data_IF_409861996616
#
_entry.id   IF_409861996616
#
_cell.length_a   1.000
_cell.length_b   1.000
_cell.length_c   1.000
_cell.angle_alpha   90.00
_cell.angle_beta   90.00
_cell.angle_gamma   90.00
#
_symmetry.space_group_name_H-M   'P 1'
#
loop_
_entity.id
_entity.type
_entity.pdbx_description
1 polymer ?
#
# COMPACT_ATOMS: atom_id res chain seq x y z
N UNK A 1 17.13 -39.72 -53.42
CA UNK A 1 15.92 -39.34 -52.18
C UNK A 1 15.70 -37.77 -52.41
N UNK A 2 14.96 -37.56 -53.10
CA UNK A 2 14.49 -36.02 -53.54
C UNK A 2 13.92 -35.27 -52.18
N UNK A 3 14.81 -34.39 -51.92
CA UNK A 3 13.60 -33.65 -50.77
C UNK A 3 12.52 -32.94 -51.35
N UNK A 4 11.46 -33.11 -51.26
CA UNK A 4 10.04 -32.48 -51.68
C UNK A 4 10.58 -30.91 -51.64
N UNK A 5 10.59 -29.96 -52.89
CA UNK A 5 10.85 -28.57 -53.28
C UNK A 5 9.38 -28.23 -52.93
N UNK A 6 9.70 -26.97 -51.65
CA UNK A 6 8.55 -26.49 -51.16
C UNK A 6 7.31 -25.58 -52.35
N UNK A 7 6.21 -25.60 -52.97
CA UNK A 7 5.77 -24.68 -53.75
C UNK A 7 6.30 -22.88 -53.38
N UNK A 8 6.41 -22.20 -54.34
CA UNK A 8 6.77 -20.90 -54.38
C UNK A 8 5.67 -20.49 -53.08
N UNK A 9 4.10 -21.08 -53.48
CA UNK A 9 3.04 -20.13 -53.03
C UNK A 9 3.56 -20.39 -51.33
N UNK A 10 3.83 -21.55 -50.74
CA UNK A 10 4.06 -22.11 -49.61
C UNK A 10 5.62 -21.53 -48.95
N UNK A 11 6.55 -21.16 -49.70
CA UNK A 11 8.20 -20.71 -49.59
C UNK A 11 7.30 -18.64 -49.05
N UNK A 12 6.57 -18.19 -50.03
CA UNK A 12 5.79 -16.70 -49.81
C UNK A 12 5.44 -16.59 -48.31
N UNK A 13 4.47 -17.83 -48.12
CA UNK A 13 3.61 -17.64 -46.98
C UNK A 13 4.50 -17.64 -45.92
N UNK A 14 5.44 -18.67 -45.82
CA UNK A 14 6.28 -19.07 -44.59
C UNK A 14 7.13 -17.69 -44.44
N UNK A 15 8.45 -16.78 -45.41
CA UNK A 15 8.82 -15.12 -45.30
C UNK A 15 7.69 -14.49 -45.06
N UNK A 16 6.16 -14.80 -45.25
CA UNK A 16 5.48 -13.37 -44.54
C UNK A 16 4.84 -14.14 -43.03
N UNK A 17 4.71 -15.45 -43.11
CA UNK A 17 5.08 -15.59 -41.30
C UNK A 17 6.47 -15.27 -40.50
N UNK A 18 7.52 -15.61 -40.93
CA UNK A 18 8.52 -15.24 -40.42
C UNK A 18 8.80 -13.31 -40.43
N UNK A 19 8.35 -12.64 -41.37
CA UNK A 19 7.94 -11.43 -41.26
C UNK A 19 7.26 -11.13 -40.03
N UNK A 20 5.98 -11.50 -40.11
CA UNK A 20 5.65 -10.90 -38.54
C UNK A 20 5.51 -11.39 -37.78
N UNK A 21 6.19 -12.57 -37.28
CA UNK A 21 6.47 -12.70 -35.99
C UNK A 21 7.98 -12.30 -35.70
N UNK A 22 8.85 -11.83 -36.63
CA UNK A 22 9.92 -10.86 -36.42
C UNK A 22 9.47 -9.42 -36.61
N UNK A 23 8.10 -9.08 -36.94
CA UNK A 23 7.96 -7.72 -36.42
C UNK A 23 7.20 -7.87 -34.75
N UNK A 24 6.08 -9.01 -34.72
CA UNK A 24 5.67 -9.09 -33.36
C UNK A 24 6.70 -9.06 -32.28
N UNK A 25 7.38 -10.18 -32.66
CA UNK A 25 8.75 -10.31 -31.64
C UNK A 25 9.66 -8.66 -31.56
N UNK A 26 10.14 -8.02 -32.32
CA UNK A 26 10.49 -7.12 -32.30
C UNK A 26 9.69 -5.34 -31.50
N UNK A 27 8.25 -5.91 -31.99
CA UNK A 27 7.05 -4.48 -31.41
C UNK A 27 7.07 -4.97 -29.70
N UNK A 28 7.35 -6.10 -29.38
CA UNK A 28 7.06 -6.95 -28.34
C UNK A 28 8.57 -6.40 -27.45
N UNK A 29 10.01 -6.58 -28.29
CA UNK A 29 11.41 -6.58 -27.45
C UNK A 29 11.52 -4.56 -27.46
N UNK A 30 11.19 -3.88 -28.39
CA UNK A 30 10.96 -2.63 -28.37
C UNK A 30 10.36 -2.16 -26.84
N UNK A 31 11.60 -1.92 -26.04
CA UNK A 31 11.45 -1.45 -24.44
C UNK A 31 9.90 -0.51 -24.58
N UNK A 32 8.76 -0.95 -23.74
CA UNK A 32 7.77 -0.34 -23.78
C UNK A 32 7.78 0.95 -22.93
N UNK A 33 8.19 1.74 -22.85
CA UNK A 33 8.75 2.82 -22.31
C UNK A 33 7.90 3.89 -21.77
N UNK A 34 6.50 3.32 -22.31
CA UNK A 34 5.27 4.20 -22.08
C UNK A 34 5.34 4.83 -20.52
N UNK A 35 5.89 4.73 -19.90
CA UNK A 35 5.81 5.00 -18.03
C UNK A 35 6.88 5.92 -18.10
N UNK A 36 8.17 5.64 -18.72
CA UNK A 36 9.09 6.95 -18.90
C UNK A 36 9.03 7.88 -19.29
N UNK A 37 7.88 7.76 -20.62
CA UNK A 37 7.97 9.04 -21.88
C UNK A 37 6.46 9.56 -21.10
N UNK A 38 5.62 9.60 -20.14
CA UNK A 38 4.63 9.73 -19.68
C UNK A 38 5.21 10.24 -18.54
N UNK A 39 6.37 9.98 -17.46
CA UNK A 39 7.04 10.99 -16.72
C UNK A 39 7.84 12.02 -17.07
N UNK A 40 8.24 11.89 -18.36
CA UNK A 40 9.19 13.15 -18.85
C UNK A 40 8.53 14.23 -19.07
N UNK A 41 6.95 13.94 -20.22
CA UNK A 41 6.31 15.10 -20.43
C UNK A 41 5.36 15.84 -19.56
N UNK A 42 5.06 14.67 -18.22
CA UNK A 42 4.32 15.52 -17.34
C UNK A 42 5.59 16.39 -16.50
N UNK A 43 6.31 15.76 -16.77
CA UNK A 43 7.54 16.81 -15.39
C UNK A 43 7.70 17.66 -16.21
N UNK A 44 7.84 17.82 -17.05
CA UNK A 44 8.34 19.76 -18.14
C UNK A 44 6.99 20.35 -17.75
N UNK A 45 5.75 19.77 -17.62
CA UNK A 45 4.66 20.63 -16.73
C UNK A 45 4.44 21.13 -15.96
N UNK A 46 4.86 20.33 -14.77
CA UNK A 46 4.68 20.37 -13.59
C UNK A 46 5.80 21.27 -12.84
N UNK A 47 7.23 20.88 -14.03
CA UNK A 47 8.39 22.04 -13.22
C UNK A 47 7.85 23.82 -13.45
N UNK A 48 6.89 23.91 -14.35
CA UNK A 48 6.45 25.26 -14.03
C UNK A 48 5.96 25.89 -12.83
N UNK A 49 5.38 25.26 -11.68
CA UNK A 49 4.38 25.20 -10.66
C UNK A 49 5.40 25.07 -9.50
N UNK A 50 5.94 26.14 -8.97
CA UNK A 50 6.44 26.55 -7.75
C UNK A 50 5.99 25.93 -6.12
N UNK A 51 4.54 26.05 -6.40
CA UNK A 51 3.65 25.37 -5.28
C UNK A 51 3.92 23.85 -4.95
N UNK A 52 4.03 23.08 -6.30
CA UNK A 52 3.79 21.55 -5.97
C UNK A 52 5.99 21.55 -5.64
N UNK A 53 6.76 21.80 -5.28
CA UNK A 53 8.18 21.33 -4.82
C UNK A 53 7.88 21.04 -3.08
N UNK A 54 6.66 21.08 -2.74
CA UNK A 54 6.63 20.71 -1.23
C UNK A 54 5.76 20.11 -1.21
N UNK A 55 5.22 18.84 -2.08
CA UNK A 55 3.93 17.60 -2.61
C UNK A 55 4.42 16.74 -1.71
N UNK A 56 5.71 16.61 -1.34
CA UNK A 56 6.18 15.56 -0.34
C UNK A 56 5.90 15.44 1.26
N UNK A 57 5.76 16.61 1.56
CA UNK A 57 5.14 17.05 2.95
C UNK A 57 3.92 16.90 3.11
N UNK A 58 2.75 16.88 2.22
CA UNK A 58 1.87 16.10 2.59
C UNK A 58 1.50 14.88 2.31
N UNK A 59 2.66 13.80 1.68
CA UNK A 59 1.61 12.47 1.41
C UNK A 59 1.94 12.07 2.80
N UNK A 60 2.14 12.15 4.10
CA UNK A 60 2.52 11.43 4.95
C UNK A 60 0.99 11.71 5.79
N UNK A 61 -0.01 12.86 5.86
CA UNK A 61 -1.04 13.33 6.29
C UNK A 61 -2.24 11.98 4.90
N UNK A 62 -1.85 11.94 3.83
CA UNK A 62 -2.23 11.78 3.15
C UNK A 62 -2.45 9.61 3.09
N UNK A 63 -1.23 9.39 3.65
CA UNK A 63 -1.02 8.06 3.98
C UNK A 63 -1.84 7.64 5.28
N UNK A 64 -1.64 8.43 6.48
CA UNK A 64 -2.89 8.34 7.41
C UNK A 64 -4.45 7.96 7.17
N UNK A 65 -5.18 9.03 6.31
CA UNK A 65 -6.02 9.41 5.53
C UNK A 65 -6.44 8.04 4.91
N UNK A 66 -5.64 7.68 4.24
CA UNK A 66 -5.60 6.52 3.39
C UNK A 66 -5.99 5.16 4.15
N UNK A 67 -4.79 5.21 5.15
CA UNK A 67 -5.34 3.89 6.15
C UNK A 67 -6.39 3.64 7.12
N UNK A 68 -6.77 5.26 7.50
CA UNK A 68 -7.89 4.93 8.13
C UNK A 68 -9.36 5.27 7.47
N UNK A 69 -9.17 5.37 5.86
CA UNK A 69 -10.75 5.18 5.07
C UNK A 69 -10.51 3.90 4.24
N UNK A 70 -9.04 3.03 4.52
CA UNK A 70 -8.57 1.62 4.37
C UNK A 70 -9.65 0.88 5.27
N UNK A 71 -9.17 0.67 6.64
CA UNK A 71 -9.48 0.14 7.46
C UNK A 71 -11.19 0.12 7.75
N UNK A 72 -12.12 1.23 7.77
CA UNK A 72 -13.34 1.39 7.13
C UNK A 72 -14.00 0.77 5.90
N UNK A 73 -13.17 0.93 5.52
CA UNK A 73 -14.00 0.14 3.69
C UNK A 73 -13.49 -0.87 4.23
N UNK A 74 -13.13 -1.75 4.70
CA UNK A 74 -12.80 -3.16 4.81
C UNK A 74 -13.75 -3.93 5.75
N UNK A 75 -14.00 -3.12 6.81
CA UNK A 75 -14.76 -3.27 7.98
C UNK A 75 -16.67 -3.47 7.33
N UNK A 76 -16.92 -2.60 6.64
CA UNK A 76 -17.82 -2.64 5.69
C UNK A 76 -18.11 -3.44 4.87
N UNK A 77 -17.04 -4.30 4.15
CA UNK A 77 -16.80 -5.46 2.74
C UNK A 77 -17.00 -6.44 4.18
N UNK A 78 -16.65 -6.44 5.25
CA UNK A 78 -17.06 -7.92 6.02
C UNK A 78 -18.69 -7.90 6.51
N UNK A 79 -18.82 -6.64 6.69
CA UNK A 79 -20.13 -6.14 7.12
C UNK A 79 -21.36 -6.84 5.78
N UNK A 80 -22.08 -7.70 5.67
CA UNK A 80 -22.30 -7.83 4.21
C UNK A 80 -23.77 -6.86 4.25
N UNK A 81 -23.60 -5.38 3.68
CA UNK A 81 -24.27 -4.79 3.97
C UNK A 81 -25.13 -4.50 2.72
N UNK A 82 -26.11 -4.51 2.68
CA UNK A 82 -27.34 -4.14 1.58
C UNK A 82 -27.25 -3.76 0.79
N UNK A 83 -26.20 -2.76 0.62
CA UNK A 83 -25.77 -1.57 -0.51
C UNK A 83 -24.50 -1.57 -1.08
N UNK A 84 -25.25 -1.42 -2.57
CA UNK A 84 -23.95 -1.98 -3.75
C UNK A 84 -22.66 -1.36 -3.56
N UNK A 85 -22.12 -0.88 -2.39
CA UNK A 85 -20.98 -0.18 -2.61
C UNK A 85 -19.65 -0.92 -2.56
N UNK A 86 -18.94 -1.20 -3.94
CA UNK A 86 -17.88 -1.82 -4.10
C UNK A 86 -16.64 -0.84 -3.73
N UNK A 87 -16.78 -1.55 -2.00
CA UNK A 87 -15.22 -0.83 -1.30
C UNK A 87 -14.07 -1.44 -1.70
N UNK A 88 -13.20 -1.19 -2.23
CA UNK A 88 -11.93 -1.95 -2.67
C UNK A 88 -10.89 -0.97 -2.15
N UNK A 89 -9.92 -1.78 -1.97
CA UNK A 89 -8.75 -1.37 -1.45
C UNK A 89 -7.30 -2.11 -2.18
N UNK A 90 -6.96 -1.29 -3.09
CA UNK A 90 -5.96 -1.67 -4.35
C UNK A 90 -4.26 -0.83 -4.13
N UNK A 91 -3.11 -1.54 -4.96
CA UNK A 91 -2.02 -0.22 -4.80
C UNK A 91 -1.87 1.02 -5.80
N UNK A 92 -3.08 0.86 -6.42
CA UNK A 92 -3.15 2.41 -6.91
C UNK A 92 -2.77 3.98 -6.40
N UNK A 93 -3.13 3.53 -4.62
CA UNK A 93 -3.30 5.00 -4.35
C UNK A 93 -1.16 4.84 -4.16
N UNK A 94 -0.37 3.55 -3.72
CA UNK A 94 0.77 3.74 -3.29
C UNK A 94 1.35 4.30 -5.15
N UNK A 95 0.77 3.30 -5.89
CA UNK A 95 1.41 4.18 -7.20
C UNK A 95 1.26 5.29 -8.07
N UNK A 96 -0.15 5.53 -7.48
CA UNK A 96 -0.07 7.23 -8.09
C UNK A 96 0.51 8.25 -6.17
N UNK A 97 0.84 8.17 -5.59
CA UNK A 97 2.12 8.42 -5.11
C UNK A 97 3.48 8.56 -5.68
N UNK A 98 3.82 7.23 -5.57
CA UNK A 98 4.84 7.31 -6.51
C UNK A 98 5.11 7.53 -7.31
N UNK A 99 4.35 7.33 -8.29
CA UNK A 99 4.35 8.34 -9.32
C UNK A 99 4.52 10.00 -9.73
N UNK A 100 3.53 10.71 -8.27
CA UNK A 100 3.49 12.31 -8.02
C UNK A 100 5.14 12.62 -7.99
N UNK A 101 5.42 11.37 -6.78
CA UNK A 101 7.19 11.99 -6.73
C UNK A 101 8.27 11.74 -7.77
N UNK A 102 7.86 10.46 -8.00
CA UNK A 102 8.52 10.70 -9.61
C UNK A 102 8.65 11.78 -10.70
N UNK A 103 7.44 12.34 -10.80
CA UNK A 103 7.20 13.50 -11.82
C UNK A 103 7.87 14.64 -11.20
N UNK A 104 7.74 14.64 -9.61
CA UNK A 104 8.13 16.15 -9.01
C UNK A 104 10.02 15.95 -8.50
N UNK A 105 10.52 14.46 -9.09
CA UNK A 105 11.34 14.06 -8.73
C UNK A 105 12.00 14.73 -6.94
N UNK A 106 10.70 14.52 -6.16
CA UNK A 106 10.84 14.66 -4.86
C UNK A 106 10.96 13.58 -4.02
N UNK A 107 11.63 11.90 -4.62
CA UNK A 107 12.01 10.79 -4.16
C UNK A 107 12.61 10.86 -2.81
N UNK A 108 14.18 11.67 -3.29
CA UNK A 108 15.09 12.01 -1.73
C UNK A 108 14.77 12.96 -0.97
N UNK A 109 13.68 13.65 -1.22
CA UNK A 109 12.98 14.68 0.04
C UNK A 109 12.11 13.53 0.64
N UNK A 110 11.37 13.06 0.30
CA UNK A 110 10.23 12.45 0.92
C UNK A 110 11.46 10.83 1.91
N UNK A 111 12.23 10.68 1.25
CA UNK A 111 12.84 9.44 2.15
C UNK A 111 13.13 10.23 3.52
N UNK A 112 13.82 12.00 3.09
CA UNK A 112 14.53 11.82 4.25
C UNK A 112 13.66 12.11 5.48
N UNK A 113 12.31 12.32 5.41
CA UNK A 113 11.36 12.66 6.28
C UNK A 113 11.60 11.43 7.38
N UNK A 114 11.91 10.03 6.91
CA UNK A 114 11.81 8.59 7.21
C UNK A 114 10.51 8.45 7.70
N UNK A 115 9.76 8.52 6.66
CA UNK A 115 8.17 8.49 7.62
C UNK A 115 7.52 6.90 8.10
N UNK A 116 8.34 6.32 7.44
CA UNK A 116 8.06 4.75 7.47
C UNK A 116 8.34 4.35 9.08
N UNK A 117 9.68 4.79 8.96
CA UNK A 117 10.38 4.11 10.26
C UNK A 117 9.35 5.49 11.59
N UNK A 118 9.01 6.18 11.16
CA UNK A 118 8.77 6.99 12.75
C UNK A 118 7.30 6.39 12.53
N UNK A 119 6.30 5.99 12.05
CA UNK A 119 5.11 5.57 11.94
C UNK A 119 5.60 3.82 12.36
N UNK A 120 6.44 3.06 12.20
CA UNK A 120 7.07 1.96 12.92
C UNK A 120 6.80 1.94 14.40
N UNK A 121 8.09 3.23 14.34
CA UNK A 121 8.37 3.78 16.00
C UNK A 121 7.33 4.05 17.03
N UNK A 122 6.36 4.83 16.36
CA UNK A 122 4.95 5.02 17.18
C UNK A 122 4.30 3.54 17.45
N UNK A 123 3.70 2.99 16.17
CA UNK A 123 3.03 2.10 16.94
C UNK A 123 3.85 0.63 17.70
N UNK A 124 5.09 0.71 17.79
CA UNK A 124 5.79 0.00 18.92
C UNK A 124 5.71 0.51 19.99
N UNK A 125 5.62 2.21 20.23
CA UNK A 125 5.46 2.82 21.39
C UNK A 125 4.04 2.48 21.62
N UNK A 126 3.01 2.40 20.79
CA UNK A 126 1.96 2.47 21.33
C UNK A 126 1.17 0.67 21.64
N UNK A 127 2.33 -0.04 20.79
CA UNK A 127 2.19 -1.58 21.55
C UNK A 127 2.69 -1.53 22.81
N UNK A 128 3.63 -1.24 23.55
CA UNK A 128 4.69 -1.28 24.96
C UNK A 128 3.60 -0.24 25.65
N UNK A 129 2.95 0.68 25.12
CA UNK A 129 2.33 0.99 26.15
C UNK A 129 0.78 0.18 26.47
N UNK A 130 0.47 -0.63 25.51
CA UNK A 130 -0.83 -1.35 25.37
C UNK A 130 -0.16 -2.37 27.07
N UNK A 131 0.90 -3.15 26.53
CA UNK A 131 1.34 -3.92 27.10
C UNK A 131 1.75 -3.88 28.42
N UNK A 132 1.72 -2.61 28.77
CA UNK A 132 1.71 -1.67 30.37
C UNK A 132 0.63 -1.97 31.06
N UNK A 133 -0.35 -1.57 30.29
CA UNK A 133 -1.64 -1.33 30.65
C UNK A 133 -2.26 -2.47 31.27
N UNK A 134 -2.14 -3.36 29.96
CA UNK A 134 -2.48 -5.02 30.24
C UNK A 134 -1.81 -5.66 31.28
N UNK A 135 -0.54 -5.73 31.56
CA UNK A 135 -0.05 -5.77 33.21
C UNK A 135 -0.55 -4.99 34.14
N UNK A 136 -0.82 -4.45 34.18
CA UNK A 136 -1.41 -3.71 35.59
C UNK A 136 -2.52 -4.09 35.81
N UNK A 137 -3.08 -4.04 34.78
CA UNK A 137 -4.96 -4.65 34.97
C UNK A 137 -4.48 -6.14 35.60
N UNK A 138 -4.04 -7.38 34.99
CA UNK A 138 -3.50 -8.19 35.40
C UNK A 138 -2.72 -8.58 36.77
N UNK A 139 -2.42 -7.49 37.09
CA UNK A 139 -1.74 -7.21 38.49
C UNK A 139 -2.74 -7.45 39.37
N UNK A 140 -3.23 -6.10 39.34
CA UNK A 140 -4.78 -5.50 39.90
C UNK A 140 -5.81 -6.50 40.10
N UNK A 141 -6.08 -7.77 39.35
CA UNK A 141 -6.73 -8.76 39.10
C UNK A 141 -6.59 -9.70 39.97
N UNK A 142 -5.10 -10.23 40.22
CA UNK A 142 -4.47 -10.76 40.87
C UNK A 142 -4.66 -10.62 42.32
N UNK A 143 -4.10 -9.07 42.62
CA UNK A 143 -4.16 -8.69 43.97
C UNK A 143 -5.88 -8.74 44.54
N UNK A 144 -6.90 -8.99 43.48
CA UNK A 144 -8.33 -8.72 44.20
C UNK A 144 -8.74 -10.41 44.10
N UNK A 145 -7.94 -11.01 43.98
CA UNK A 145 -8.33 -12.87 43.76
C UNK A 145 -9.38 -13.02 44.55
N UNK A 146 -9.14 -12.73 46.47
CA UNK A 146 -9.45 -13.10 47.58
C UNK A 146 -10.49 -11.57 47.84
N UNK A 147 -10.82 -10.97 47.65
CA UNK A 147 -12.11 -10.38 47.48
C UNK A 147 -12.89 -10.41 46.94
N UNK A 148 -14.36 -10.36 47.38
CA UNK A 148 -15.63 -10.39 47.41
C UNK A 148 -15.92 -9.40 45.98
N UNK A 149 -16.05 -9.62 44.90
CA UNK A 149 -16.29 -8.94 43.91
C UNK A 149 -17.61 -7.58 43.98
N UNK A 150 -18.14 -6.43 43.78
CA UNK A 150 -19.63 -6.37 43.78
C UNK A 150 -19.98 -6.08 42.24
N UNK A 151 -21.06 -6.03 41.86
CA UNK A 151 -21.67 -6.47 40.74
C UNK A 151 -20.90 -4.99 40.00
N UNK A 152 -20.74 -3.97 40.57
CA UNK A 152 -19.99 -2.63 40.20
C UNK A 152 -19.03 -3.10 39.82
N UNK A 153 -17.74 -3.40 39.93
CA UNK A 153 -16.48 -3.97 40.02
C UNK A 153 -16.38 -4.85 39.02
N UNK A 154 -17.31 -5.71 38.70
CA UNK A 154 -17.33 -6.73 37.67
C UNK A 154 -17.87 -6.07 35.93
N UNK A 155 -18.64 -5.10 36.19
CA UNK A 155 -19.42 -4.18 34.97
C UNK A 155 -17.73 -3.55 34.49
N UNK A 156 -17.43 -2.64 35.67
CA UNK A 156 -15.62 -1.71 35.30
C UNK A 156 -15.16 -2.87 35.16
N UNK A 157 -14.39 -4.14 35.09
CA UNK A 157 -13.28 -4.75 34.69
C UNK A 157 -13.88 -4.82 33.31
N UNK A 158 -15.07 -5.30 32.90
CA UNK A 158 -15.77 -5.77 31.67
C UNK A 158 -15.37 -4.45 30.44
N UNK A 159 -16.12 -3.36 31.08
CA UNK A 159 -15.83 -2.07 30.22
C UNK A 159 -14.38 -1.85 29.52
N UNK A 160 -13.42 -2.02 31.31
CA UNK A 160 -11.72 -2.20 30.47
C UNK A 160 -11.46 -3.24 29.78
N UNK A 161 -11.62 -4.78 29.80
CA UNK A 161 -11.45 -5.50 28.77
C UNK A 161 -11.90 -4.71 27.94
N UNK A 162 -12.96 -4.86 27.37
CA UNK A 162 -13.71 -4.36 25.90
C UNK A 162 -12.39 -3.60 25.54
N UNK A 163 -12.44 -2.22 26.41
CA UNK A 163 -11.35 -1.43 25.89
C UNK A 163 -10.15 -1.02 25.19
N UNK A 164 -9.28 -2.48 26.55
CA UNK A 164 -8.17 -2.99 25.45
C UNK A 164 -8.64 -3.63 24.84
N UNK A 165 -9.31 -4.41 24.05
CA UNK A 165 -9.18 -5.53 22.97
C UNK A 165 -9.35 -4.08 21.89
N UNK A 166 -10.36 -3.61 21.83
CA UNK A 166 -10.68 -2.86 20.88
C UNK A 166 -8.98 -2.10 20.50
N UNK A 167 -8.51 -1.47 21.72
CA UNK A 167 -7.12 -0.51 20.97
C UNK A 167 -5.92 -1.37 20.64
N UNK A 168 -6.11 -3.12 20.74
CA UNK A 168 -5.11 -3.98 20.42
C UNK A 168 -5.27 -4.16 19.44
N UNK A 169 -6.57 -4.54 19.02
CA UNK A 169 -7.10 -4.75 17.43
C UNK A 169 -7.10 -3.29 16.70
N UNK A 170 -7.19 -2.06 17.06
CA UNK A 170 -7.03 -0.99 16.46
C UNK A 170 -5.53 -0.87 16.37
N UNK A 171 -4.65 -1.05 16.86
CA UNK A 171 -3.23 -1.04 16.67
C UNK A 171 -1.98 -2.00 15.58
N UNK A 172 -3.14 -3.14 16.12
CA UNK A 172 -2.78 -4.10 14.99
C UNK A 172 -3.04 -4.02 13.72
N UNK A 173 -4.36 -3.69 13.57
CA UNK A 173 -4.88 -3.44 12.07
C UNK A 173 -4.51 -2.41 11.60
N UNK A 174 -3.84 -0.75 11.78
CA UNK A 174 -3.11 0.19 11.88
C UNK A 174 -1.91 0.31 10.92
N UNK A 175 -1.38 -0.78 12.23
CA UNK A 175 0.29 -1.30 11.77
C UNK A 175 0.66 -2.01 10.07
N UNK A 176 -0.36 -3.27 10.57
CA UNK A 176 -1.07 -3.93 9.13
C UNK A 176 -0.73 -3.13 7.63
N UNK A 177 -1.77 -2.44 7.87
CA UNK A 177 -2.31 -1.58 6.49
C UNK A 177 -0.90 -0.82 6.18
N UNK A 178 -0.43 -0.21 7.17
CA UNK A 178 1.05 0.64 6.65
C UNK A 178 1.89 -0.28 6.54
N UNK A 179 2.22 -0.84 6.63
CA UNK A 179 3.33 -2.12 6.11
C UNK A 179 2.78 -2.24 4.48
N UNK A 180 1.63 -2.75 4.32
CA UNK A 180 1.25 -3.38 3.05
C UNK A 180 1.38 -1.66 2.28
N UNK A 181 0.85 -0.47 2.94
CA UNK A 181 1.02 0.52 1.72
C UNK A 181 2.61 0.81 1.40
N UNK A 182 3.51 0.79 2.68
CA UNK A 182 4.72 0.72 2.26
C UNK A 182 5.78 -0.09 1.52
N UNK A 183 5.04 -1.64 1.58
CA UNK A 183 5.83 -2.43 0.31
C UNK A 183 4.86 -2.15 -0.64
N UNK A 184 3.73 -1.94 -1.06
CA UNK A 184 3.41 -1.21 -2.19
C UNK A 184 3.76 -0.22 -2.85
N UNK A 185 4.06 1.51 -1.94
CA UNK A 185 4.81 2.36 -2.23
C UNK A 185 6.04 1.93 -2.96
N UNK A 186 7.14 1.03 -2.12
CA UNK A 186 8.50 1.10 -2.40
C UNK A 186 8.79 0.25 -3.24
N UNK A 187 7.31 -0.92 -4.10
CA UNK A 187 7.64 -1.69 -5.16
C UNK A 187 6.93 -0.78 -6.31
N UNK A 188 6.02 0.18 -5.87
CA UNK A 188 5.59 1.24 -6.98
C UNK A 188 6.71 1.97 -7.85
N UNK A 189 8.16 2.22 -6.48
CA UNK A 189 8.88 3.22 -6.63
C UNK A 189 10.04 2.89 -7.41
N UNK A 190 10.07 1.38 -7.79
CA UNK A 190 10.89 0.95 -8.43
C UNK A 190 10.63 1.12 -10.05
N UNK A 191 9.12 0.74 -10.46
CA UNK A 191 8.87 1.29 -11.39
C UNK A 191 9.38 2.73 -12.39
N UNK A 192 9.47 3.38 -11.27
CA UNK A 192 9.76 4.74 -11.83
C UNK A 192 11.44 5.35 -11.50
N UNK A 193 12.07 4.40 -11.08
CA UNK A 193 13.52 4.90 -10.93
C UNK A 193 14.17 4.19 -12.21
N UNK A 194 15.15 5.41 -12.44
CA UNK A 194 15.91 4.89 -13.72
C UNK A 194 17.09 3.99 -13.64
#
# INVERSE_FOLDING_TARGET
MVSPELSNETAVAAKNVDAVVANLSRNFSENNDYFHVLVQVFQQVVASQKHLGLFYQIVPALTINFIETSVQAKDLMYKNTRRRESYFTDDGFAIGIAYLLAILNQGQAFDSLHWFEEVERKFEADEAAFIVKQGERDARKHAMADKKETAADLIEDEEEVHTLQLTAKRIELHRHEFDLLNWSLNGARIFFKD
#
